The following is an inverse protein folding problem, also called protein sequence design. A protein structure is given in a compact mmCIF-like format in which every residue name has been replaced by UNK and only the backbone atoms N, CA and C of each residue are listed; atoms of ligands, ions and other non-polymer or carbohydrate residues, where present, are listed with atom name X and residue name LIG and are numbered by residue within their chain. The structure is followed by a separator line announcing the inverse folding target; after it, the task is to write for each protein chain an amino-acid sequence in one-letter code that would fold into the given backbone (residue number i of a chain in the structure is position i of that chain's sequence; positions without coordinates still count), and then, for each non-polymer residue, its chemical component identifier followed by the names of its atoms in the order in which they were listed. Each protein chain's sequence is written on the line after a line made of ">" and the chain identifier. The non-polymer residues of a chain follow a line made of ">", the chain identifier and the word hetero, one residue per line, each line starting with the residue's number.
data_IF_232466223641
#
_entry.id   IF_232466223641
#
_cell.length_a   1.000
_cell.length_b   1.000
_cell.length_c   1.000
_cell.angle_alpha   90.00
_cell.angle_beta   90.00
_cell.angle_gamma   90.00
#
_symmetry.space_group_name_H-M   'P 1'
#
loop_
_entity.id
_entity.type
_entity.pdbx_description
1 polymer ?
#
# COMPACT_ATOMS: atom_id res chain seq x y z
N UNK A 1 12.26 34.53 -0.68
CA UNK A 1 11.51 33.19 0.47
C UNK A 1 10.24 33.13 -0.31
N UNK A 2 9.96 32.85 -1.49
CA UNK A 2 8.88 32.78 -2.39
C UNK A 2 8.40 31.66 -2.69
N UNK A 3 9.34 30.57 -2.70
CA UNK A 3 9.00 29.10 -2.67
C UNK A 3 9.08 28.41 -1.49
N UNK A 4 8.55 28.62 -0.53
CA UNK A 4 8.44 27.71 0.62
C UNK A 4 7.99 26.57 0.65
N UNK A 5 8.15 25.17 0.14
CA UNK A 5 7.32 24.19 0.10
C UNK A 5 6.67 24.33 1.73
N UNK A 6 5.70 24.49 2.10
CA UNK A 6 4.92 24.14 3.26
C UNK A 6 4.15 22.56 3.17
N UNK A 7 5.00 21.93 3.79
CA UNK A 7 4.56 20.26 3.83
C UNK A 7 3.23 20.21 4.74
N UNK A 8 2.42 19.38 4.66
CA UNK A 8 1.40 18.94 4.97
C UNK A 8 1.74 16.76 4.96
N UNK A 9 0.91 16.75 6.41
CA UNK A 9 0.66 15.14 7.16
C UNK A 9 -0.55 14.32 6.10
N UNK A 10 -0.26 14.62 4.95
CA UNK A 10 -1.60 14.23 3.96
C UNK A 10 -1.62 12.59 4.26
N UNK A 11 -0.88 12.17 4.94
CA UNK A 11 -0.93 10.54 5.30
C UNK A 11 -1.85 10.40 6.31
N UNK A 12 -1.92 11.16 7.28
CA UNK A 12 -2.59 10.65 8.96
C UNK A 12 -3.87 10.59 8.43
N UNK A 13 -4.87 11.42 8.04
CA UNK A 13 -5.87 11.65 7.70
C UNK A 13 -6.46 9.82 7.16
N UNK A 14 -5.50 9.62 5.50
CA UNK A 14 -5.80 8.65 5.02
C UNK A 14 -5.47 7.06 5.80
N UNK A 15 -4.67 6.90 6.74
CA UNK A 15 -4.22 5.76 7.78
C UNK A 15 -5.92 5.90 8.74
N UNK A 16 -6.24 6.79 9.43
CA UNK A 16 -7.59 6.56 10.10
C UNK A 16 -8.74 6.41 9.01
N UNK A 17 -8.42 7.25 8.33
CA UNK A 17 -9.64 6.38 7.09
C UNK A 17 -9.96 4.66 7.28
N UNK A 18 -8.79 4.27 6.63
CA UNK A 18 -8.19 2.71 6.45
C UNK A 18 -8.92 2.21 7.61
N UNK A 19 -8.35 2.79 8.44
CA UNK A 19 -8.75 1.91 10.06
C UNK A 19 -10.28 1.91 10.40
N UNK A 20 -11.25 3.07 10.07
CA UNK A 20 -12.34 3.08 9.85
C UNK A 20 -12.89 1.66 8.88
N UNK A 21 -12.26 1.99 7.82
CA UNK A 21 -13.15 0.61 7.05
C UNK A 21 -12.49 -0.71 7.21
N UNK A 22 -11.67 -0.37 7.61
CA UNK A 22 -11.10 -2.00 8.25
C UNK A 22 -12.18 -2.37 9.32
N UNK A 23 -12.23 -1.82 10.48
CA UNK A 23 -12.76 -2.07 11.36
C UNK A 23 -14.50 -1.93 11.02
N UNK A 24 -14.52 -1.43 10.25
CA UNK A 24 -16.31 -1.50 9.06
C UNK A 24 -16.73 -2.79 8.62
N UNK A 25 -15.55 -3.03 8.19
CA UNK A 25 -15.24 -4.45 7.52
C UNK A 25 -15.64 -5.76 8.05
N UNK A 26 -14.31 -5.47 9.02
CA UNK A 26 -14.50 -7.08 10.34
C UNK A 26 -15.94 -6.75 10.54
N UNK A 27 -16.58 -5.66 11.33
CA UNK A 27 -17.57 -5.59 11.75
C UNK A 27 -18.92 -6.25 10.58
N UNK A 28 -18.36 -6.09 9.51
CA UNK A 28 -19.75 -6.16 8.40
C UNK A 28 -19.58 -8.11 8.09
N UNK A 29 -19.22 -8.86 8.74
CA UNK A 29 -18.74 -10.29 8.37
C UNK A 29 -20.32 -10.99 9.75
N UNK A 30 -20.44 -10.09 10.41
CA UNK A 30 -21.66 -10.60 11.40
C UNK A 30 -22.85 -10.03 10.74
N UNK A 31 -22.86 -9.08 9.82
CA UNK A 31 -24.14 -8.67 9.29
C UNK A 31 -24.41 -8.97 7.47
N UNK A 32 -23.50 -9.62 7.36
CA UNK A 32 -23.71 -10.51 5.88
C UNK A 32 -23.91 -9.68 4.48
N UNK A 33 -22.91 -8.35 4.67
CA UNK A 33 -22.56 -7.89 3.44
C UNK A 33 -21.50 -6.95 3.36
N UNK A 34 -21.18 -6.71 2.46
CA UNK A 34 -20.25 -5.69 2.00
C UNK A 34 -18.68 -5.50 2.50
N UNK A 35 -18.19 -6.65 3.22
CA UNK A 35 -17.28 -7.10 3.38
C UNK A 35 -15.53 -6.95 2.50
N UNK A 36 -15.75 -7.46 1.81
CA UNK A 36 -14.66 -7.61 0.56
C UNK A 36 -14.96 -5.85 0.40
N UNK A 37 -15.79 -5.24 -0.04
CA UNK A 37 -15.57 -3.52 -0.69
C UNK A 37 -15.13 -2.84 0.29
N UNK A 38 -15.42 -2.97 1.52
CA UNK A 38 -14.96 -2.16 2.83
C UNK A 38 -13.30 -2.70 2.86
N UNK A 39 -13.19 -4.20 3.09
CA UNK A 39 -11.58 -3.82 3.16
C UNK A 39 -10.92 -3.53 2.18
N UNK A 40 -11.39 -3.47 0.81
CA UNK A 40 -10.73 -2.79 -0.29
C UNK A 40 -10.60 -0.63 0.01
N UNK A 41 -11.32 -0.87 -0.03
CA UNK A 41 -11.92 1.05 0.41
C UNK A 41 -10.74 1.15 2.10
N UNK A 42 -10.55 0.47 2.59
CA UNK A 42 -9.28 0.72 3.56
C UNK A 42 -7.99 0.80 2.95
N UNK A 43 -7.71 -0.72 1.89
CA UNK A 43 -6.14 -0.19 1.12
C UNK A 43 -6.16 0.69 0.47
N UNK A 44 -7.18 0.84 -0.58
CA UNK A 44 -7.38 1.98 -1.06
C UNK A 44 -7.35 3.30 -0.79
N UNK A 45 -7.96 3.67 0.92
CA UNK A 45 -7.31 4.86 1.59
C UNK A 45 -6.20 5.08 1.97
N UNK A 46 -5.07 4.06 2.15
CA UNK A 46 -3.66 3.70 2.41
C UNK A 46 -3.03 3.93 1.57
N UNK A 47 -3.21 3.31 0.55
CA UNK A 47 -2.76 3.51 -1.32
C UNK A 47 -3.07 5.53 -1.45
N UNK A 48 -3.63 6.23 -1.23
CA UNK A 48 -4.45 7.44 -1.97
C UNK A 48 -3.29 8.25 -0.97
N UNK A 49 -3.59 7.94 0.43
CA UNK A 49 -2.75 8.67 1.23
C UNK A 49 -1.01 8.62 0.86
N UNK A 50 -0.27 7.05 0.82
CA UNK A 50 0.64 7.26 0.32
C UNK A 50 1.35 7.86 -0.87
N UNK A 51 0.71 7.70 -1.95
CA UNK A 51 0.67 8.56 -3.56
C UNK A 51 0.55 10.03 -2.93
N UNK A 52 0.01 10.12 -2.25
CA UNK A 52 -0.19 11.84 -2.01
C UNK A 52 1.13 12.36 -1.11
N UNK A 53 1.37 11.51 -0.07
CA UNK A 53 2.75 11.64 0.94
C UNK A 53 3.93 11.55 -0.49
N UNK A 54 4.37 10.19 -1.05
CA UNK A 54 5.30 9.39 -1.67
C UNK A 54 5.73 10.98 -2.75
N UNK A 55 5.00 11.81 -3.21
CA UNK A 55 5.73 12.79 -4.02
C UNK A 55 4.83 13.97 -3.70
N UNK A 56 3.78 14.43 -2.83
CA UNK A 56 3.40 15.81 -2.64
C UNK A 56 2.65 16.08 -1.31
N UNK A 57 3.73 16.32 -0.08
CA UNK A 57 3.07 16.85 0.99
C UNK A 57 2.89 18.10 1.09
N UNK A 58 2.98 19.14 0.10
CA UNK A 58 2.61 19.99 -0.43
C UNK A 58 1.42 20.87 -0.60
N UNK A 59 1.04 21.55 -0.04
CA UNK A 59 -0.19 22.67 0.32
C UNK A 59 -0.88 23.09 -1.03
N UNK A 60 0.05 23.79 -1.97
CA UNK A 60 0.15 23.92 -3.17
C UNK A 60 -1.20 22.81 -3.67
N UNK A 61 -0.85 21.64 -3.55
CA UNK A 61 -2.35 20.47 -4.25
C UNK A 61 -3.18 19.70 -3.21
N UNK A 62 -3.45 20.98 -2.21
CA UNK A 62 -4.29 20.50 -1.43
C UNK A 62 -5.46 20.48 -1.53
N UNK A 63 -6.45 21.19 -3.00
CA UNK A 63 -7.70 20.99 -3.36
C UNK A 63 -7.56 19.68 -3.81
N UNK A 64 -7.09 19.07 -5.44
CA UNK A 64 -7.03 17.92 -5.30
C UNK A 64 -7.44 16.68 -4.27
N UNK A 65 -6.39 17.13 -3.15
CA UNK A 65 -6.01 15.93 -2.36
C UNK A 65 -7.20 16.12 -0.90
N UNK A 66 -7.64 17.29 -1.03
CA UNK A 66 -9.13 17.52 -0.15
C UNK A 66 -10.09 16.37 -0.80
N UNK A 67 -10.49 16.39 -2.35
CA UNK A 67 -11.07 16.04 -3.26
C UNK A 67 -10.83 14.45 -3.05
N UNK A 68 -9.83 14.09 -3.15
CA UNK A 68 -9.23 12.85 -3.32
C UNK A 68 -9.93 12.06 -1.57
N UNK A 69 -9.68 13.13 -0.94
CA UNK A 69 -9.61 12.21 0.38
C UNK A 69 -11.44 12.25 0.39
N UNK A 70 -12.00 13.20 0.37
CA UNK A 70 -13.45 13.10 0.93
C UNK A 70 -14.34 12.02 -0.58
N UNK A 71 -13.98 12.53 -1.42
CA UNK A 71 -14.34 10.74 -2.46
C UNK A 71 -13.81 9.42 -1.68
N UNK A 72 -12.66 9.27 -1.49
CA UNK A 72 -12.47 7.93 -0.86
C UNK A 72 -13.23 7.50 0.55
N UNK A 73 -14.03 8.49 1.42
CA UNK A 73 -14.70 8.09 2.05
C UNK A 73 -16.31 7.30 1.47
N UNK A 74 -17.11 7.75 0.49
CA UNK A 74 -17.72 7.32 0.04
C UNK A 74 -17.69 6.17 -0.26
N UNK A 75 -18.27 5.29 0.44
CA UNK A 75 -18.30 3.58 -0.26
C UNK A 75 -18.84 3.15 -1.12
N UNK A 76 -18.83 3.90 -2.02
CA UNK A 76 -19.75 3.58 -3.71
C UNK A 76 -18.64 3.72 -4.89
N UNK A 77 -18.66 2.64 -5.72
CA UNK A 77 -17.59 2.84 -6.37
C UNK A 77 -17.10 3.61 -7.51
N UNK A 78 -18.63 4.14 -7.69
CA UNK A 78 -18.56 5.87 -8.75
C UNK A 78 -17.22 6.64 -8.25
N UNK A 79 -17.65 6.49 -6.52
CA UNK A 79 -17.05 7.91 -5.98
C UNK A 79 -15.52 7.44 -6.14
N UNK A 80 -14.84 6.29 -6.02
CA UNK A 80 -13.94 5.97 -6.02
C UNK A 80 -12.84 6.57 -7.27
N UNK A 81 -13.98 6.10 -8.60
CA UNK A 81 -13.52 6.54 -9.88
C UNK A 81 -13.11 7.99 -9.95
N UNK A 82 -13.68 8.68 -9.70
CA UNK A 82 -13.44 10.39 -8.79
C UNK A 82 -12.78 10.33 -8.42
N UNK A 83 -12.65 9.60 -7.03
CA UNK A 83 -11.12 10.09 -6.01
C UNK A 83 -9.83 9.73 -6.77
N UNK A 84 -9.78 8.98 -7.69
CA UNK A 84 -8.49 7.85 -8.21
C UNK A 84 -8.52 9.22 -9.57
N UNK A 85 -9.41 9.63 -10.24
CA UNK A 85 -9.26 10.84 -11.41
C UNK A 85 -8.63 12.34 -10.24
N UNK A 86 -9.35 12.45 -9.10
CA UNK A 86 -8.23 13.59 -8.34
C UNK A 86 -7.41 13.54 -7.64
N UNK A 87 -6.90 11.88 -7.56
CA UNK A 87 -5.46 11.50 -7.52
C UNK A 87 -4.64 11.71 -8.69
N UNK A 88 -4.89 11.03 -9.89
CA UNK A 88 -4.37 11.03 -11.16
C UNK A 88 -3.61 12.29 -11.44
N UNK A 89 -4.95 13.45 -11.52
CA UNK A 89 -4.41 14.98 -11.63
C UNK A 89 -3.45 15.24 -10.89
N UNK A 90 -3.35 15.15 -9.43
CA UNK A 90 -2.44 15.50 -8.55
C UNK A 90 -1.63 14.97 -8.68
N UNK A 91 -0.80 13.49 -9.16
CA UNK A 91 0.22 12.97 -9.61
C UNK A 91 0.92 13.55 -10.95
N UNK A 92 0.06 13.83 -11.99
CA UNK A 92 0.27 14.46 -13.55
C UNK A 92 1.62 16.15 -12.82
N UNK A 93 0.30 16.62 -12.30
CA UNK A 93 1.07 18.22 -12.52
C UNK A 93 1.85 18.59 -11.36
N UNK A 94 1.85 17.41 -10.80
CA UNK A 94 3.67 17.63 -9.56
C UNK A 94 4.80 16.55 -10.02
N UNK A 95 4.78 15.27 -11.04
CA UNK A 95 5.44 15.12 -11.88
C UNK A 95 5.92 16.39 -12.43
N UNK A 96 4.94 16.91 -13.09
CA UNK A 96 5.67 17.90 -14.27
C UNK A 96 6.15 19.09 -13.48
N UNK A 97 5.53 19.59 -11.70
CA UNK A 97 6.57 20.14 -11.24
C UNK A 97 8.02 20.13 -10.83
N UNK A 98 8.21 19.18 -10.37
CA UNK A 98 9.43 18.23 -10.28
C UNK A 98 10.37 17.97 -11.08
N UNK A 99 9.76 17.96 -12.40
CA UNK A 99 10.68 18.16 -13.77
C UNK A 99 10.99 19.40 -13.87
N UNK A 100 10.28 20.03 -13.45
CA UNK A 100 11.41 22.06 -13.56
C UNK A 100 12.48 21.81 -12.45
N UNK A 101 12.36 21.43 -12.01
CA UNK A 101 13.80 21.49 -10.69
C UNK A 101 14.90 20.61 -11.09
N UNK A 102 15.13 20.18 -12.43
CA UNK A 102 16.29 19.75 -13.00
C UNK A 102 16.99 18.80 -12.47
N UNK A 103 16.46 18.26 -11.27
CA UNK A 103 16.66 16.79 -10.70
C UNK A 103 16.13 15.45 -11.31
N UNK A 104 17.08 14.50 -11.89
CA UNK A 104 16.78 12.92 -12.35
C UNK A 104 15.74 12.55 -11.28
N UNK A 105 14.79 12.57 -11.68
CA UNK A 105 13.82 11.48 -10.68
C UNK A 105 13.70 10.57 -10.94
N UNK A 106 13.48 9.58 -10.00
CA UNK A 106 13.83 8.01 -10.34
C UNK A 106 12.38 7.60 -10.79
N UNK A 107 12.03 7.44 -11.66
CA UNK A 107 10.72 7.49 -12.42
C UNK A 107 10.48 5.76 -11.76
N UNK A 108 9.67 5.69 -10.68
CA UNK A 108 9.03 4.46 -10.68
C UNK A 108 7.85 4.45 -11.24
N UNK A 109 7.89 3.52 -12.39
CA UNK A 109 6.75 3.31 -13.47
C UNK A 109 5.23 2.70 -12.57
N UNK A 110 6.09 1.86 -12.08
CA UNK A 110 4.92 0.85 -10.78
C UNK A 110 3.89 1.80 -10.36
N UNK A 111 4.52 2.26 -9.48
CA UNK A 111 3.98 3.81 -8.94
C UNK A 111 3.41 4.66 -9.40
N UNK A 112 3.65 5.11 -10.44
CA UNK A 112 3.04 6.47 -11.63
C UNK A 112 2.13 5.76 -12.46
N UNK A 113 1.91 5.05 -12.78
CA UNK A 113 0.60 4.16 -13.65
C UNK A 113 -0.25 3.69 -12.83
N UNK A 114 -0.17 3.56 -11.53
CA UNK A 114 -0.92 2.47 -10.48
C UNK A 114 -2.06 3.75 -10.46
N UNK A 115 -2.41 5.20 -10.02
CA UNK A 115 -3.21 6.20 -10.31
C UNK A 115 -4.28 5.83 -11.48
N UNK A 116 -3.71 6.04 -12.84
CA UNK A 116 -4.22 5.69 -13.93
C UNK A 116 -4.82 4.32 -14.20
N UNK A 117 -4.33 3.21 -13.50
CA UNK A 117 -4.91 2.19 -13.54
C UNK A 117 -5.76 1.65 -12.55
N UNK A 118 -5.97 2.33 -11.33
CA UNK A 118 -7.18 2.65 -10.23
C UNK A 118 -8.38 3.34 -10.97
N UNK A 119 -8.06 4.49 -11.95
CA UNK A 119 -9.41 4.90 -12.99
C UNK A 119 -9.83 3.98 -13.50
N UNK A 120 -9.39 3.31 -14.58
CA UNK A 120 -9.84 2.15 -15.22
C UNK A 120 -10.48 0.74 -14.43
N UNK A 121 -9.89 0.80 -13.74
CA UNK A 121 -10.02 -0.58 -12.80
C UNK A 121 -11.38 -0.56 -12.11
N UNK A 122 -11.31 0.10 -11.41
CA UNK A 122 -12.42 0.98 -10.18
C UNK A 122 -13.86 0.91 -11.71
N UNK A 123 -13.18 1.68 -12.97
CA UNK A 123 -14.56 1.59 -13.76
C UNK A 123 -15.42 0.09 -14.26
N UNK A 124 -14.26 -0.37 -14.47
CA UNK A 124 -14.45 -1.58 -15.14
C UNK A 124 -15.04 -2.41 -13.93
N UNK A 125 -14.30 -2.31 -12.62
CA UNK A 125 -15.13 -2.96 -11.33
C UNK A 125 -16.63 -2.42 -10.80
N UNK A 126 -16.91 -0.94 -11.16
CA UNK A 126 -18.32 -0.61 -11.09
C UNK A 126 -18.98 -0.87 -12.31
N UNK A 127 -19.04 -1.70 -13.13
CA UNK A 127 -19.37 -2.56 -14.47
C UNK A 127 -19.48 -3.96 -14.12
N UNK A 128 -18.92 -4.32 -13.67
CA UNK A 128 -18.90 -6.37 -13.88
C UNK A 128 -18.49 -6.49 -12.16
N UNK A 129 -18.13 -5.79 -11.22
CA UNK A 129 -18.28 -6.51 -9.76
C UNK A 129 -17.44 -6.65 -9.35
N UNK A 130 -15.78 -7.21 -10.34
CA UNK A 130 -15.12 -8.28 -9.76
C UNK A 130 -13.81 -7.74 -9.09
N UNK A 131 -13.51 -8.60 -8.09
CA UNK A 131 -12.45 -8.07 -7.19
C UNK A 131 -11.07 -8.14 -7.73
N UNK A 132 -11.36 -8.84 -8.24
CA UNK A 132 -9.91 -9.23 -8.87
C UNK A 132 -9.39 -7.96 -9.87
N UNK A 133 -10.32 -7.14 -10.78
CA UNK A 133 -9.81 -6.07 -11.34
C UNK A 133 -8.82 -4.94 -10.60
N UNK A 134 -9.16 -5.31 -8.67
CA UNK A 134 -8.72 -4.04 -8.09
C UNK A 134 -7.70 -4.29 -7.30
N UNK A 135 -7.22 -5.59 -7.55
CA UNK A 135 -5.34 -6.24 -7.14
C UNK A 135 -4.69 -5.58 -7.94
N UNK A 136 -4.78 -5.36 -9.33
CA UNK A 136 -3.94 -5.11 -10.74
C UNK A 136 -3.27 -3.50 -10.10
N UNK A 137 -4.25 -2.41 -9.73
CA UNK A 137 -3.50 -1.32 -9.42
C UNK A 137 -2.90 -1.31 -8.22
N UNK A 138 -3.03 -2.28 -6.95
CA UNK A 138 -2.71 -2.39 -5.66
C UNK A 138 -1.55 -3.15 -5.61
N UNK A 139 -1.34 -3.85 -6.69
CA UNK A 139 -0.45 -4.98 -6.55
C UNK A 139 1.15 -3.97 -7.39
N UNK A 140 0.75 -3.11 -8.56
CA UNK A 140 1.48 -2.47 -9.34
C UNK A 140 2.08 -1.28 -8.40
N UNK A 141 1.02 -0.55 -7.88
CA UNK A 141 1.63 0.36 -6.26
C UNK A 141 2.58 -0.57 -5.26
N UNK A 142 2.05 -1.49 -4.91
CA UNK A 142 2.85 -2.26 -4.02
C UNK A 142 4.13 -2.97 -4.09
N UNK A 143 4.37 -3.29 -5.51
CA UNK A 143 5.48 -4.14 -6.16
C UNK A 143 6.25 -2.63 -5.81
N UNK A 144 6.16 -1.52 -6.88
CA UNK A 144 6.85 -0.20 -6.73
C UNK A 144 7.40 0.27 -5.47
N UNK A 145 6.36 0.51 -4.72
CA UNK A 145 6.99 1.39 -3.36
C UNK A 145 7.91 0.20 -2.58
N UNK A 146 7.62 -1.03 -2.55
CA UNK A 146 8.13 -1.94 -2.20
C UNK A 146 9.99 -2.03 -2.63
N UNK A 147 10.19 -1.68 -3.58
CA UNK A 147 11.69 -1.85 -4.53
C UNK A 147 12.38 -0.86 -3.82
N UNK A 148 12.28 0.49 -2.86
CA UNK A 148 12.18 1.31 -2.24
C UNK A 148 12.65 0.64 -0.97
N UNK A 149 12.07 0.46 -0.50
CA UNK A 149 12.36 -0.50 1.03
C UNK A 149 13.08 -1.56 1.00
N UNK A 150 12.82 -2.87 0.16
CA UNK A 150 13.54 -3.86 0.15
C UNK A 150 15.26 -3.29 -0.15
N UNK A 151 15.27 -2.46 -1.35
CA UNK A 151 16.99 -2.00 -1.73
C UNK A 151 17.59 -1.26 -0.32
N UNK A 152 16.84 -0.32 0.53
CA UNK A 152 17.71 0.23 1.48
C UNK A 152 17.68 -0.63 2.81
N UNK A 153 16.74 -1.95 3.17
CA UNK A 153 17.00 -3.11 4.24
C UNK A 153 17.47 -3.89 3.83
N UNK A 154 17.44 -4.46 2.61
CA UNK A 154 18.06 -5.87 2.27
C UNK A 154 19.33 -5.52 1.32
N UNK A 155 19.32 -4.53 0.98
CA UNK A 155 20.77 -4.13 -0.03
C UNK A 155 20.92 -4.68 -1.35
N UNK A 156 19.75 -4.78 -2.15
CA UNK A 156 19.04 -5.11 -3.70
C UNK A 156 19.25 -3.94 -4.11
N UNK A 157 19.79 -4.85 -5.73
CA UNK A 157 19.90 -3.36 -6.55
C UNK A 157 18.68 -3.04 -6.73
N UNK A 158 18.90 -1.11 -7.04
CA UNK A 158 17.37 -0.59 -7.44
C UNK A 158 16.95 -1.14 -8.52
N UNK A 159 15.64 -1.47 -9.29
CA UNK A 159 15.25 -0.98 -10.65
C UNK A 159 14.22 -0.48 -10.85
N UNK A 160 14.41 0.58 -11.90
CA UNK A 160 13.48 1.85 -11.69
C UNK A 160 13.30 1.91 -13.26
N UNK A 161 11.99 2.87 -13.65
CA UNK A 161 11.72 2.72 -15.19
C UNK A 161 11.18 1.78 -16.40
N UNK A 162 11.75 1.54 -17.29
CA UNK A 162 11.22 0.93 -17.69
C UNK A 162 12.04 -0.63 -17.72
N UNK A 163 12.73 -0.57 -16.63
CA UNK A 163 13.13 -2.25 -15.91
C UNK A 163 12.09 -2.85 -15.37
N UNK A 164 10.82 -1.83 -14.83
CA UNK A 164 9.61 -2.75 -14.30
C UNK A 164 8.78 -2.81 -15.17
N UNK A 165 8.50 -2.78 -16.63
CA UNK A 165 7.77 -3.27 -17.50
C UNK A 165 7.18 -5.24 -17.30
N UNK A 166 8.40 -5.69 -17.21
CA UNK A 166 7.91 -6.90 -16.73
C UNK A 166 7.40 -7.58 -15.69
N UNK A 167 7.18 -6.54 -14.59
CA UNK A 167 6.25 -6.64 -13.21
C UNK A 167 5.10 -6.00 -13.63
N UNK A 168 5.53 -5.19 -14.76
CA UNK A 168 3.88 -4.34 -14.40
C UNK A 168 3.04 -5.56 -15.48
N UNK A 169 4.06 -6.00 -16.66
CA UNK A 169 2.83 -7.54 -17.14
C UNK A 169 3.01 -8.17 -16.47
N UNK A 170 3.66 -9.12 -14.89
CA UNK A 170 3.32 -10.10 -14.61
C UNK A 170 2.19 -9.62 -13.92
N UNK A 171 1.64 -8.55 -13.15
CA UNK A 171 0.49 -7.85 -12.24
C UNK A 171 -0.49 -7.75 -13.36
N UNK A 172 -0.69 -7.67 -14.66
CA UNK A 172 -1.70 -8.11 -15.51
C UNK A 172 -2.21 -9.58 -16.06
N UNK A 173 -1.34 -10.51 -15.89
CA UNK A 173 -1.28 -11.48 -16.20
C UNK A 173 -2.38 -12.44 -15.02
N UNK A 174 -2.73 -11.80 -13.51
CA UNK A 174 -3.79 -12.04 -12.95
C UNK A 174 -5.44 -12.07 -13.51
N UNK A 175 -5.28 -11.22 -14.62
CA UNK A 175 -6.73 -11.00 -15.13
C UNK A 175 -6.75 -12.33 -16.32
N UNK A 176 -6.23 -13.13 -16.65
CA UNK A 176 -6.03 -14.31 -17.17
C UNK A 176 -6.12 -15.52 -16.31
N UNK A 177 -5.15 -15.62 -15.18
CA UNK A 177 -4.80 -16.75 -14.90
C UNK A 177 -5.07 -17.34 -13.00
N UNK A 178 -6.01 -15.79 -12.53
CA UNK A 178 -5.91 -15.55 -11.31
C UNK A 178 -4.77 -16.17 -10.17
N UNK A 179 -4.07 -16.26 -10.08
CA UNK A 179 -3.02 -17.08 -9.37
C UNK A 179 -2.12 -16.28 -8.63
N UNK A 180 -2.02 -15.17 -7.29
CA UNK A 180 -1.17 -13.93 -7.14
C UNK A 180 0.34 -14.04 -6.98
N UNK A 181 0.80 -15.79 -6.97
CA UNK A 181 1.74 -16.74 -6.84
C UNK A 181 2.93 -16.27 -8.24
N UNK A 182 2.11 -16.20 -9.30
CA UNK A 182 2.86 -16.13 -10.66
C UNK A 182 3.71 -14.05 -10.62
N UNK A 183 2.55 -13.39 -10.51
CA UNK A 183 3.61 -11.77 -9.91
C UNK A 183 4.09 -11.40 -8.85
N UNK A 184 3.63 -12.16 -7.81
CA UNK A 184 4.62 -12.64 -6.52
C UNK A 184 5.82 -13.10 -7.26
N UNK A 185 5.72 -14.29 -7.28
CA UNK A 185 6.97 -14.93 -7.63
C UNK A 185 7.99 -14.33 -8.83
N UNK A 186 7.36 -13.50 -9.66
CA UNK A 186 8.27 -13.14 -10.64
C UNK A 186 8.84 -11.90 -9.84
N UNK A 187 8.24 -11.19 -9.13
CA UNK A 187 8.30 -9.56 -8.71
C UNK A 187 9.42 -10.12 -7.89
N UNK A 188 9.79 -11.44 -7.35
CA UNK A 188 11.16 -11.63 -6.10
C UNK A 188 12.08 -12.16 -7.07
N UNK A 189 11.94 -12.72 -7.82
CA UNK A 189 12.99 -13.44 -8.21
C UNK A 189 13.79 -11.72 -9.53
N UNK A 190 13.06 -11.38 -10.07
CA UNK A 190 13.22 -9.98 -10.60
C UNK A 190 14.49 -9.39 -9.59
N UNK A 191 13.76 -9.09 -8.43
CA UNK A 191 14.15 -8.56 -7.65
C UNK A 191 15.62 -8.70 -6.58
N UNK A 192 15.58 -10.30 -6.73
CA UNK A 192 16.39 -10.59 -5.62
C UNK A 192 17.66 -11.50 -6.83
N UNK A 193 17.59 -11.22 -7.85
CA UNK A 193 18.46 -11.58 -9.27
C UNK A 193 19.86 -11.54 -8.89
N UNK A 194 20.18 -10.00 -8.26
CA UNK A 194 21.73 -10.15 -7.78
C UNK A 194 22.33 -10.27 -6.60
N UNK A 195 20.82 -10.90 -5.87
CA UNK A 195 21.33 -11.23 -4.34
C UNK A 195 21.23 -10.11 -3.39
N UNK A 196 21.02 -10.72 -2.08
CA UNK A 196 20.81 -9.59 -1.32
C UNK A 196 22.52 -9.40 -0.13
N UNK A 197 22.16 -8.42 0.32
CA UNK A 197 23.63 -7.80 0.30
C UNK A 197 23.23 -7.22 2.37
N UNK A 198 22.54 -6.89 2.70
CA UNK A 198 22.44 -6.93 4.08
C UNK A 198 21.07 -7.56 4.25
N UNK A 199 20.93 -8.11 5.77
CA UNK A 199 19.75 -8.49 6.64
C UNK A 199 18.98 -7.41 7.20
N UNK A 200 17.80 -7.50 7.15
CA UNK A 200 16.49 -7.11 8.14
C UNK A 200 16.01 -8.09 8.29
N UNK A 201 15.47 -8.00 9.79
CA UNK A 201 14.47 -9.32 9.96
C UNK A 201 13.23 -8.76 9.14
N UNK A 202 12.30 -7.88 9.43
CA UNK A 202 11.07 -6.88 8.86
C UNK A 202 11.01 -6.95 7.68
N UNK A 203 11.87 -6.71 6.66
CA UNK A 203 11.86 -7.05 5.51
C UNK A 203 11.93 -8.09 5.04
N UNK A 204 12.96 -9.52 5.53
CA UNK A 204 12.65 -10.95 4.92
C UNK A 204 11.67 -11.67 5.40
N UNK A 205 10.87 -10.91 6.15
CA UNK A 205 10.21 -11.53 7.24
C UNK A 205 8.62 -11.25 5.79
N UNK A 206 8.52 -10.06 5.53
CA UNK A 206 8.03 -9.57 4.76
C UNK A 206 7.87 -10.36 3.74
N UNK A 207 9.24 -10.59 3.16
CA UNK A 207 9.26 -11.21 1.66
C UNK A 207 8.59 -12.43 2.00
N UNK A 208 9.09 -13.26 3.28
CA UNK A 208 9.06 -14.82 3.46
C UNK A 208 7.50 -14.92 3.31
N UNK A 209 6.48 -14.05 4.76
CA UNK A 209 5.16 -14.18 4.30
C UNK A 209 4.26 -13.89 2.87
N UNK A 210 4.92 -12.90 1.91
CA UNK A 210 4.75 -12.82 0.56
C UNK A 210 4.14 -14.16 -0.08
N UNK A 211 5.61 -14.70 -0.11
CA UNK A 211 6.05 -15.76 -1.38
C UNK A 211 5.53 -16.41 -0.66
N UNK A 212 5.25 -17.02 0.37
CA UNK A 212 4.91 -18.55 1.33
C UNK A 212 3.43 -18.70 1.20
N UNK A 213 2.69 -17.43 1.29
CA UNK A 213 1.45 -17.39 1.11
C UNK A 213 0.78 -17.52 0.55
N UNK A 214 1.36 -16.54 -0.73
CA UNK A 214 0.86 -17.10 -2.15
C UNK A 214 1.33 -18.23 -2.88
N UNK A 215 2.20 -18.70 -2.27
CA UNK A 215 2.57 -20.19 -3.05
C UNK A 215 1.16 -21.20 -2.41
N UNK A 216 1.26 -21.37 -1.05
CA UNK A 216 0.39 -21.74 -0.25
C UNK A 216 -0.87 -21.40 -1.37
N UNK A 217 -1.66 -20.68 -1.62
CA UNK A 217 -2.95 -20.22 -2.23
C UNK A 217 -2.97 -20.91 -2.86
N UNK A 218 -2.30 -21.29 -4.00
CA UNK A 218 -2.67 -22.51 -4.85
C UNK A 218 -3.10 -23.44 -4.77
N UNK A 219 -2.88 -24.26 -3.20
CA UNK A 219 -3.10 -25.67 -2.73
C UNK A 219 -4.25 -25.31 -2.01
N UNK A 220 -5.00 -24.05 -0.74
CA UNK A 220 -5.99 -23.89 -0.67
C UNK A 220 -7.25 -23.03 -1.69
N UNK A 221 -7.16 -22.60 -2.70
CA UNK A 221 -7.80 -21.73 -3.22
C UNK A 221 -8.43 -20.58 -2.90
N UNK A 222 -7.60 -20.10 -2.03
CA UNK A 222 -8.06 -18.90 -1.28
C UNK A 222 -6.92 -17.17 -1.91
N UNK A 223 -6.95 -17.14 -3.22
CA UNK A 223 -5.97 -16.33 -3.64
C UNK A 223 -6.68 -14.81 -3.20
N UNK A 224 -7.46 -14.52 -3.29
CA UNK A 224 -7.94 -12.85 -2.95
C UNK A 224 -7.35 -12.97 -1.35
N UNK A 225 -7.51 -14.26 -0.39
CA UNK A 225 -7.31 -13.93 0.84
C UNK A 225 -5.86 -13.76 0.87
N UNK A 226 -4.90 -14.66 -0.07
CA UNK A 226 -3.78 -14.34 0.13
C UNK A 226 -2.94 -13.33 -0.54
N UNK A 227 -3.44 -12.33 -0.96
CA UNK A 227 -3.09 -11.45 -1.92
C UNK A 227 -3.08 -10.20 -0.87
N UNK A 228 -4.69 -10.20 -0.12
CA UNK A 228 -4.94 -9.53 1.26
C UNK A 228 -4.27 -9.72 2.35
N UNK A 229 -3.97 -10.67 3.04
CA UNK A 229 -2.87 -10.83 4.01
C UNK A 229 -1.87 -11.37 4.13
N UNK A 230 -1.28 -11.90 2.73
CA UNK A 230 0.17 -12.25 2.35
C UNK A 230 0.91 -11.13 1.63
N UNK A 231 0.32 -10.18 0.63
CA UNK A 231 1.18 -9.70 0.19
C UNK A 231 0.18 -7.35 0.67
N UNK A 232 -0.36 -8.04 0.40
CA UNK A 232 -0.99 -6.35 0.42
C UNK A 232 -1.09 -5.82 1.88
N UNK A 233 -1.70 -6.39 3.12
CA UNK A 233 -1.54 -5.88 4.08
C UNK A 233 0.04 -5.62 4.69
N UNK A 234 0.77 -6.57 4.68
CA UNK A 234 2.19 -7.18 4.96
C UNK A 234 3.28 -5.80 4.34
N UNK A 235 2.89 -5.53 3.04
CA UNK A 235 3.56 -4.38 1.80
C UNK A 235 3.32 -3.48 2.69
N UNK A 236 1.89 -3.05 2.90
CA UNK A 236 1.38 -1.72 3.34
C UNK A 236 2.19 -1.36 4.25
N UNK A 237 2.46 -1.92 5.28
CA UNK A 237 2.45 -1.79 6.82
C UNK A 237 4.42 -2.30 6.59
N UNK A 238 4.44 -2.47 6.09
CA UNK A 238 6.33 -2.82 6.26
C UNK A 238 6.56 -1.16 5.31
N UNK A 239 6.22 -1.09 4.55
CA UNK A 239 6.74 0.89 3.36
C UNK A 239 6.22 1.62 4.51
N UNK A 240 5.07 2.02 5.08
CA UNK A 240 4.25 2.82 6.03
C UNK A 240 4.96 2.92 6.96
N UNK A 241 5.79 2.47 7.98
CA UNK A 241 6.60 1.68 9.03
C UNK A 241 7.84 2.33 8.75
N UNK A 242 8.75 1.82 7.95
CA UNK A 242 9.38 1.70 6.87
C UNK A 242 10.15 3.66 6.71
N UNK A 243 8.88 4.23 6.06
CA UNK A 243 8.67 5.64 6.07
C UNK A 243 8.40 6.41 6.54
N UNK A 244 7.41 6.24 7.88
CA UNK A 244 7.15 7.52 9.17
C UNK A 244 7.99 7.10 10.08
N UNK A 245 8.47 5.58 10.39
CA UNK A 245 8.92 5.43 11.65
C UNK A 245 9.59 4.30 11.62
N UNK A 246 10.97 4.73 10.88
CA UNK A 246 12.01 4.04 10.76
C UNK A 246 12.74 3.43 12.22
N UNK A 247 12.32 4.36 13.21
CA UNK A 247 13.28 3.54 14.48
C UNK A 247 12.31 2.35 15.07
N UNK A 248 10.62 2.17 14.44
CA UNK A 248 10.74 1.44 15.16
C UNK A 248 10.73 0.05 14.18
N UNK A 249 10.82 0.35 12.95
CA UNK A 249 10.70 -0.25 11.38
C UNK A 249 11.68 -2.01 12.06
N UNK A 250 12.64 -2.62 12.91
CA UNK A 250 12.64 -3.49 14.14
C UNK A 250 11.56 -4.16 14.34
N UNK A 251 11.01 -3.96 14.41
CA UNK A 251 9.46 -4.35 15.31
C UNK A 251 8.43 -5.00 14.25
N UNK A 252 8.55 -4.49 13.33
CA UNK A 252 7.62 -4.61 12.28
C UNK A 252 7.43 -6.33 11.77
N UNK A 253 8.29 -7.20 11.91
CA UNK A 253 8.61 -8.39 11.27
C UNK A 253 6.75 -9.27 12.34
N UNK A 254 6.20 -8.99 13.45
CA UNK A 254 5.61 -9.37 14.00
C UNK A 254 4.30 -8.96 13.21
N UNK A 255 3.93 -7.98 12.37
CA UNK A 255 2.77 -7.92 11.58
C UNK A 255 2.30 -8.59 10.43
N UNK A 256 3.53 -8.83 9.71
CA UNK A 256 3.35 -10.13 8.58
C UNK A 256 3.39 -11.51 8.98
N UNK A 257 3.80 -11.78 10.38
CA UNK A 257 3.60 -13.16 10.70
C UNK A 257 2.13 -13.19 11.06
N UNK A 258 1.49 -12.09 12.37
CA UNK A 258 0.20 -12.33 12.46
C UNK A 258 -1.00 -12.22 11.54
N UNK A 259 -0.53 -11.45 9.96
CA UNK A 259 -1.53 -12.05 8.92
C UNK A 259 -1.18 -12.89 7.81
N UNK A 260 0.38 -13.68 8.48
CA UNK A 260 0.20 -15.12 7.63
C UNK A 260 -1.01 -16.14 8.62
N UNK A 261 -0.24 -16.06 10.17
CA UNK A 261 -1.08 -16.91 10.92
C UNK A 261 -3.11 -16.86 11.03
N UNK A 262 -3.40 -15.52 10.63
CA UNK A 262 -4.38 -15.28 10.08
C UNK A 262 -5.05 -15.67 8.97
N UNK A 263 -4.12 -15.38 8.04
CA UNK A 263 -4.58 -16.61 6.71
C UNK A 263 -4.68 -18.00 6.90
N UNK A 264 -3.91 -18.28 7.34
CA UNK A 264 -3.89 -20.17 8.09
C UNK A 264 -4.61 -20.70 8.81
N UNK A 265 -5.01 -20.13 9.78
CA UNK A 265 -6.00 -20.06 10.76
C UNK A 265 -7.36 -19.72 10.25
N UNK A 266 -7.87 -18.81 8.75
CA UNK A 266 -9.00 -18.76 8.04
C UNK A 266 -9.54 -20.24 7.59
N UNK A 267 -8.81 -20.84 7.33
CA UNK A 267 -9.35 -22.38 7.05
C UNK A 267 -10.36 -22.95 8.13
N UNK A 268 -9.75 -22.79 8.69
CA UNK A 268 -10.52 -23.91 9.86
C UNK A 268 -11.22 -22.97 10.75
N UNK A 269 -11.08 -21.64 10.98
CA UNK A 269 -11.96 -20.66 11.90
C UNK A 269 -11.44 -19.08 11.58
N UNK A 270 -12.88 -18.82 11.54
CA UNK A 270 -12.80 -17.59 11.00
C UNK A 270 -12.59 -16.15 11.90
N UNK A 271 -13.00 -16.40 13.30
CA UNK A 271 -12.92 -15.39 14.29
C UNK A 271 -11.75 -15.73 14.93
N UNK A 272 -10.89 -16.86 15.18
CA UNK A 272 -9.74 -16.55 16.02
C UNK A 272 -8.45 -16.44 14.69
N UNK A 273 -9.17 -15.72 13.15
CA UNK A 273 -8.10 -15.20 11.89
C UNK A 273 -8.92 -13.72 12.16
N UNK A 274 -9.95 -13.44 12.29
CA UNK A 274 -9.89 -11.66 12.33
C UNK A 274 -9.05 -11.49 13.73
N UNK A 275 -9.28 -12.06 14.78
CA UNK A 275 -8.11 -11.23 16.14
C UNK A 275 -7.31 -11.82 15.93
N UNK A 276 -6.44 -12.53 14.95
CA UNK A 276 -5.08 -12.63 14.55
C UNK A 276 -4.46 -11.14 13.41
N UNK A 277 -5.52 -10.89 12.68
CA UNK A 277 -5.56 -9.50 12.03
C UNK A 277 -6.02 -8.29 13.04
N UNK A 278 -6.89 -8.17 13.83
CA UNK A 278 -6.66 -7.09 14.22
C UNK A 278 -5.89 -6.64 15.54
N UNK A 279 -5.23 -7.89 15.57
CA UNK A 279 -3.85 -7.76 16.69
C UNK A 279 -2.48 -6.89 15.15
N UNK A 280 -2.49 -7.49 14.50
CA UNK A 280 -1.90 -6.93 13.60
C UNK A 280 -1.97 -5.57 13.14
N UNK A 281 -3.75 -4.79 12.89
CA UNK A 281 -3.86 -3.91 12.69
C UNK A 281 -3.35 -2.84 13.88
N UNK A 282 -3.89 -3.22 15.03
CA UNK A 282 -3.28 -2.46 16.44
C UNK A 282 -1.89 -2.37 16.42
N UNK A 283 -1.46 -2.94 16.28
CA UNK A 283 -0.08 -3.24 16.37
C UNK A 283 0.64 -2.25 15.37
N UNK A 284 0.29 -2.44 13.67
CA UNK A 284 0.74 -1.28 12.68
C UNK A 284 0.56 0.07 13.63
N UNK A 285 -0.69 0.57 13.93
CA UNK A 285 -1.00 1.73 14.32
C UNK A 285 -0.07 2.15 15.19
N UNK A 286 -0.20 1.06 16.59
CA UNK A 286 0.99 1.59 17.64
C UNK A 286 2.27 1.73 17.13
N UNK A 287 2.67 0.85 16.17
CA UNK A 287 4.49 1.48 15.69
C UNK A 287 4.10 2.73 15.08
N UNK A 288 3.15 3.61 14.57
CA UNK A 288 3.01 4.68 13.79
C UNK A 288 2.54 5.29 14.99
N UNK A 289 2.33 5.28 15.73
CA UNK A 289 1.45 6.12 16.77
C UNK A 289 1.77 7.89 17.09
N UNK A 290 3.33 8.07 16.73
CA UNK A 290 4.13 9.39 17.05
C UNK A 290 3.71 10.22 15.43
N UNK A 291 3.22 9.61 14.17
CA UNK A 291 2.65 9.88 13.67
C UNK A 291 1.22 10.32 13.50
N UNK A 292 0.36 9.98 14.43
CA UNK A 292 -1.11 11.13 14.76
C UNK A 292 -1.35 11.75 15.77
N UNK A 293 -0.85 13.08 14.81
CA UNK A 293 -0.08 14.26 15.82
C UNK A 293 -0.59 15.51 15.05
N UNK A 294 -1.27 16.30 15.77
CA UNK A 294 -1.53 17.93 14.85
C UNK A 294 -0.24 18.49 14.39
N UNK A 295 0.48 18.19 14.99
CA UNK A 295 2.27 18.19 14.60
C UNK A 295 1.99 17.89 13.45
N UNK A 296 2.37 16.64 13.39
CA UNK A 296 2.42 15.74 12.08
C UNK A 296 1.64 15.87 11.02
N UNK A 297 0.22 16.14 11.34
CA UNK A 297 -0.52 16.79 10.49
C UNK A 297 -0.13 18.18 9.50
N UNK A 298 0.18 19.23 10.55
CA UNK A 298 1.15 20.54 10.48
C UNK A 298 2.13 20.27 9.54
N UNK A 299 3.13 19.63 9.88
CA UNK A 299 4.72 19.56 9.23
C UNK A 299 4.80 18.38 8.18
N UNK A 300 3.96 17.40 8.34
CA UNK A 300 4.31 16.55 7.02
C UNK A 300 4.74 15.38 7.69
N UNK A 301 5.88 15.46 8.90
CA UNK A 301 6.56 14.43 9.63
C UNK A 301 6.22 14.67 11.65
N UNK A 302 6.91 13.43 11.75
CA UNK A 302 6.68 12.95 13.50
C UNK A 302 7.24 14.63 14.17
N UNK A 303 7.45 14.54 15.63
CA UNK A 303 8.13 15.54 15.96
C UNK A 303 9.55 14.41 16.57
N UNK A 304 9.44 13.21 16.60
CA UNK A 304 10.65 12.38 16.92
C UNK A 304 11.26 12.07 15.91
N UNK A 305 10.58 11.87 14.65
CA UNK A 305 11.77 12.11 13.60
C UNK A 305 12.82 13.09 13.52
N UNK A 306 12.28 14.02 13.69
CA UNK A 306 12.78 15.36 13.22
C UNK A 306 13.78 15.68 14.61
N UNK A 307 13.54 15.30 15.62
CA UNK A 307 14.55 15.45 17.24
C UNK A 307 15.36 14.57 16.99
N UNK A 308 15.73 14.06 16.07
CA UNK A 308 17.22 13.75 16.19
C UNK A 308 17.40 12.22 17.33
N UNK A 309 16.45 11.88 17.76
CA UNK A 309 16.56 11.30 19.03
C UNK A 309 15.28 10.20 18.59
N UNK A 310 16.04 9.40 17.32
CA UNK A 310 15.70 8.18 16.47
C UNK A 310 16.86 6.86 16.53
#
# INVERSE_FOLDING_TARGET
>A
MKNEIFPWGVNVPYLIIAGIYFLAGGLSLFTGQSHGLLMLLGAYSLYSGMIQRLFFPARKYIVPQLINMILVCIPIPLAQVLAYIALTITAVWSVLDVSKYGAKYPINLLVLSSPILSVIFWTLFSAFGNYWLLIIPLMSYLFGVNVGVFTATLGVKPKYGLLQLPILAAVFSILLIHYVIVPVGIYFAWLFFNGVKRFNLSAAVTVFTGGFTSLLSVFTGMEIHAFALGVMLPFFYSCITYSLSRYNYDYEYVIPLLLMISYFIRMFLLIPSGIATAVGIILFYYLNIDNFSLFTLRNGLSKKFLSGNA
#
